data_IF_380860702630
#
_entry.id   IF_380860702630
#
_cell.length_a   1.000
_cell.length_b   1.000
_cell.length_c   1.000
_cell.angle_alpha   90.00
_cell.angle_beta   90.00
_cell.angle_gamma   90.00
#
_symmetry.space_group_name_H-M   'P 1'
#
loop_
_entity.id
_entity.type
_entity.pdbx_description
1 polymer ?
#
# COMPACT_ATOMS: atom_id res chain seq x y z
N UNK A 1 -7.35 -3.06 -4.32
CA UNK A 1 -6.73 -4.39 -3.53
C UNK A 1 -5.65 -4.82 -4.21
N UNK A 2 -4.56 -4.71 -3.74
CA UNK A 2 -3.44 -5.99 -4.45
C UNK A 2 -3.81 -7.30 -4.05
N UNK A 3 -3.75 -8.37 -5.03
CA UNK A 3 -3.78 -9.94 -5.02
C UNK A 3 -2.79 -10.37 -3.44
N UNK A 4 -2.98 -11.64 -3.13
CA UNK A 4 -2.42 -11.98 -1.72
C UNK A 4 -1.22 -12.81 -2.24
N UNK A 5 0.05 -12.95 -1.30
CA UNK A 5 1.00 -13.73 -1.32
C UNK A 5 1.27 -14.49 -2.29
N UNK A 6 0.06 -15.46 -2.01
CA UNK A 6 0.02 -17.16 -2.76
C UNK A 6 -0.46 -16.85 -4.11
N UNK A 7 -1.37 -15.94 -4.55
CA UNK A 7 -1.60 -15.02 -5.78
C UNK A 7 -0.14 -15.04 -6.63
N UNK A 8 0.31 -14.12 -5.93
CA UNK A 8 1.66 -13.56 -6.63
C UNK A 8 2.33 -14.55 -6.77
N UNK A 9 2.70 -15.87 -5.82
CA UNK A 9 4.26 -16.79 -5.77
C UNK A 9 3.15 -17.41 -6.99
N UNK A 10 1.94 -17.83 -6.99
CA UNK A 10 1.75 -18.64 -8.13
C UNK A 10 2.11 -18.31 -9.74
N UNK A 11 1.57 -17.19 -9.64
CA UNK A 11 2.08 -16.61 -11.23
C UNK A 11 3.53 -16.24 -11.22
N UNK A 12 3.92 -15.62 -10.31
CA UNK A 12 5.48 -15.71 -10.81
C UNK A 12 6.17 -17.68 -10.72
N UNK A 13 5.53 -18.46 -10.63
CA UNK A 13 6.24 -19.99 -10.79
C UNK A 13 5.58 -20.37 -12.28
N UNK A 14 4.46 -19.62 -12.85
CA UNK A 14 4.31 -20.04 -13.82
C UNK A 14 4.45 -19.06 -15.06
N UNK A 15 5.21 -18.18 -15.02
CA UNK A 15 5.54 -17.32 -15.76
C UNK A 15 7.14 -17.34 -15.75
N UNK A 16 7.92 -18.16 -14.86
CA UNK A 16 9.35 -18.20 -14.29
C UNK A 16 10.13 -19.05 -15.88
N UNK A 17 11.25 -18.19 -15.95
CA UNK A 17 11.85 -18.55 -16.93
C UNK A 17 11.64 -18.54 -18.65
N UNK A 18 10.42 -17.44 -18.31
CA UNK A 18 9.55 -16.91 -19.82
C UNK A 18 9.50 -14.90 -19.58
N UNK A 19 9.02 -14.64 -18.83
CA UNK A 19 8.75 -13.77 -18.31
C UNK A 19 9.87 -12.93 -17.27
N UNK A 20 10.04 -13.99 -16.04
CA UNK A 20 10.74 -13.87 -15.34
C UNK A 20 11.92 -14.36 -15.49
N UNK A 21 12.95 -14.24 -14.75
CA UNK A 21 14.13 -14.38 -14.52
C UNK A 21 14.31 -15.89 -13.59
N UNK A 22 14.32 -16.90 -12.96
CA UNK A 22 13.98 -18.56 -12.54
C UNK A 22 14.87 -17.82 -11.23
N UNK A 23 15.79 -17.26 -11.33
CA UNK A 23 16.75 -17.13 -10.45
C UNK A 23 16.20 -15.82 -9.18
N UNK A 24 15.29 -14.91 -9.28
CA UNK A 24 14.36 -13.68 -9.02
C UNK A 24 13.30 -14.44 -8.89
N UNK A 25 12.46 -15.65 -9.21
CA UNK A 25 11.54 -16.13 -8.69
C UNK A 25 11.93 -17.04 -7.78
N UNK A 26 12.79 -17.87 -8.15
CA UNK A 26 13.56 -18.68 -6.48
C UNK A 26 14.00 -17.61 -5.28
N UNK A 27 14.27 -16.42 -5.49
CA UNK A 27 14.73 -15.41 -4.73
C UNK A 27 13.22 -14.80 -4.32
N UNK A 28 12.17 -15.02 -4.53
CA UNK A 28 11.09 -14.37 -4.41
C UNK A 28 10.34 -15.33 -3.25
N UNK A 29 10.41 -16.89 -3.21
CA UNK A 29 10.01 -17.77 -2.58
C UNK A 29 10.70 -18.13 -1.31
N UNK A 30 12.16 -17.49 -1.02
CA UNK A 30 13.17 -17.47 0.09
C UNK A 30 12.41 -16.40 1.58
N UNK A 31 11.50 -15.40 0.89
CA UNK A 31 11.08 -14.42 1.89
C UNK A 31 10.09 -14.87 2.23
N UNK A 32 10.03 -15.55 3.66
CA UNK A 32 8.47 -16.00 4.73
C UNK A 32 7.29 -14.92 4.34
N UNK A 33 6.16 -15.50 4.11
CA UNK A 33 5.24 -14.89 3.81
C UNK A 33 5.11 -14.13 5.30
N UNK A 34 4.79 -14.29 6.52
CA UNK A 34 4.91 -14.03 7.57
C UNK A 34 5.47 -12.27 7.40
N UNK A 35 6.69 -11.86 7.07
CA UNK A 35 7.92 -10.99 6.83
C UNK A 35 6.91 -10.18 5.08
N UNK A 36 6.00 -10.74 4.43
CA UNK A 36 4.93 -10.18 3.15
C UNK A 36 3.92 -9.81 4.06
N UNK A 37 3.33 -10.26 5.05
CA UNK A 37 2.05 -10.31 5.37
C UNK A 37 2.71 -9.02 6.37
N UNK A 38 3.57 -8.44 7.12
CA UNK A 38 3.63 -7.34 7.53
C UNK A 38 4.31 -6.02 6.93
N UNK A 39 4.69 -6.38 5.99
CA UNK A 39 5.33 -5.22 5.37
C UNK A 39 4.16 -4.58 4.99
N UNK A 40 3.33 -5.46 4.58
CA UNK A 40 1.91 -5.17 3.81
C UNK A 40 0.67 -4.52 4.75
N UNK A 41 0.82 -4.91 6.09
CA UNK A 41 0.22 -4.34 7.23
C UNK A 41 0.54 -3.09 7.20
N UNK A 42 2.15 -2.79 7.46
CA UNK A 42 2.68 -1.57 7.96
C UNK A 42 2.02 -0.83 6.83
N UNK A 43 2.31 -0.83 5.44
CA UNK A 43 2.02 0.02 4.50
C UNK A 43 0.85 0.38 4.44
N UNK A 44 -0.72 -0.55 4.10
CA UNK A 44 -1.91 -0.24 4.95
C UNK A 44 -1.84 0.79 6.22
N UNK A 45 -1.11 0.59 6.95
CA UNK A 45 -1.53 1.55 7.92
C UNK A 45 -0.99 2.96 8.15
N UNK A 46 0.25 2.98 6.98
CA UNK A 46 0.89 4.32 6.60
C UNK A 46 0.04 5.11 5.77
N UNK A 47 -0.76 4.37 5.13
CA UNK A 47 -1.58 5.02 4.15
C UNK A 47 -2.79 5.11 4.73
N UNK A 48 -3.53 4.91 5.95
CA UNK A 48 -4.08 5.26 6.64
C UNK A 48 -4.14 6.92 7.54
N UNK A 49 -2.64 6.77 8.18
CA UNK A 49 -2.45 7.45 8.82
C UNK A 49 -2.07 8.83 7.54
N UNK A 50 -1.96 8.63 6.49
CA UNK A 50 -1.80 9.85 5.69
C UNK A 50 -3.22 10.20 5.08
N UNK A 51 -4.04 9.36 4.81
CA UNK A 51 -5.57 9.65 4.54
C UNK A 51 -6.29 10.77 5.55
N UNK A 52 -5.75 9.71 6.96
CA UNK A 52 -6.43 10.93 8.36
C UNK A 52 -5.63 12.41 8.16
N UNK A 53 -4.78 12.31 7.47
CA UNK A 53 -3.83 13.68 8.35
C UNK A 53 -4.45 14.82 6.92
N UNK A 54 -4.65 14.03 5.65
CA UNK A 54 -5.17 14.70 4.64
C UNK A 54 -6.72 15.52 4.54
N UNK A 55 -7.29 14.35 5.73
CA UNK A 55 -8.47 14.70 5.88
C UNK A 55 -8.67 15.99 6.74
N UNK A 56 -8.04 15.97 7.63
CA UNK A 56 -7.96 16.96 8.81
C UNK A 56 -7.68 18.47 8.39
N UNK A 57 -6.95 18.31 6.93
CA UNK A 57 -5.91 19.84 6.50
C UNK A 57 -7.38 20.27 5.51
N UNK A 58 -7.70 19.27 4.88
CA UNK A 58 -9.23 19.87 4.17
C UNK A 58 -10.20 20.35 5.30
N UNK A 59 -10.51 20.10 6.39
CA UNK A 59 -11.44 20.42 6.93
C UNK A 59 -11.53 21.16 8.00
N UNK A 60 -9.96 21.30 8.40
CA UNK A 60 -9.34 22.89 8.51
C UNK A 60 -9.17 24.04 7.69
N UNK A 61 -8.90 23.67 6.79
CA UNK A 61 -8.52 24.71 5.67
C UNK A 61 -10.37 24.97 5.28
N UNK A 62 -11.31 24.18 5.33
CA UNK A 62 -12.93 24.85 5.14
C UNK A 62 -13.12 25.27 6.38
N UNK A 63 -12.98 25.68 7.09
CA UNK A 63 -13.53 26.20 8.22
C UNK A 63 -12.60 27.08 8.46
N UNK A 64 -11.34 27.31 8.03
CA UNK A 64 -11.11 28.80 8.07
C UNK A 64 -11.27 30.04 7.32
N UNK A 65 -11.79 28.92 5.95
CA UNK A 65 -13.04 29.59 4.79
C UNK A 65 -14.17 30.21 5.06
N UNK A 66 -14.93 29.21 5.49
CA UNK A 66 -16.17 29.65 6.60
C UNK A 66 -16.00 31.12 7.35
N UNK A 67 -15.30 30.97 8.21
CA UNK A 67 -14.75 31.43 9.37
C UNK A 67 -14.34 33.13 8.96
N UNK A 68 -13.47 32.90 7.72
CA UNK A 68 -13.13 34.09 7.05
C UNK A 68 -14.01 35.45 6.39
N UNK A 69 -15.48 34.54 5.68
CA UNK A 69 -16.49 34.65 5.22
C UNK A 69 -17.31 35.51 6.37
N UNK A 70 -17.78 34.91 7.30
CA UNK A 70 -18.12 35.21 8.31
C UNK A 70 -17.96 37.19 8.77
N UNK A 71 -16.52 37.10 8.66
CA UNK A 71 -16.45 38.10 9.31
C UNK A 71 -15.85 39.71 8.11
N UNK A 72 -16.53 39.58 7.34
CA UNK A 72 -16.47 40.30 6.00
C UNK A 72 -17.92 40.82 5.39
#
# INVERSE_FOLDING_TARGET
RGRGYDDAAAELEAFGGRQFDPEVVAAFGRVPREEWDEIRRRSQEEGELKAAAGRLERTAGAVLIEAGAAVN
#
